data_IF_493016459847
#
_entry.id   IF_493016459847
#
_cell.length_a   1.000
_cell.length_b   1.000
_cell.length_c   1.000
_cell.angle_alpha   90.00
_cell.angle_beta   90.00
_cell.angle_gamma   90.00
#
_symmetry.space_group_name_H-M   'P 1'
#
loop_
_entity.id
_entity.type
_entity.pdbx_description
1 polymer ?
#
# COMPACT_ATOMS: atom_id res chain seq x y z
N UNK A 1 -5.84 -9.28 -28.28
CA UNK A 1 -4.48 -10.62 -28.25
C UNK A 1 -4.48 -10.43 -29.69
N UNK A 2 -2.57 -10.30 -29.79
CA UNK A 2 -2.12 -10.29 -31.29
C UNK A 2 -1.48 -12.08 -31.01
N UNK A 3 -2.31 -12.47 -32.54
CA UNK A 3 -1.70 -14.04 -32.31
C UNK A 3 -0.49 -13.94 -33.56
N UNK A 4 0.01 -14.38 -33.10
CA UNK A 4 1.00 -14.93 -34.18
C UNK A 4 1.44 -16.76 -34.83
N UNK A 5 1.01 -17.21 -35.98
CA UNK A 5 1.53 -18.23 -37.02
C UNK A 5 2.79 -18.16 -37.07
N UNK A 6 3.35 -19.06 -36.69
CA UNK A 6 5.22 -19.51 -37.07
C UNK A 6 5.03 -20.35 -38.21
N UNK A 7 3.36 -21.37 -38.42
CA UNK A 7 3.45 -22.17 -39.99
C UNK A 7 4.62 -21.62 -41.14
N UNK A 8 4.09 -20.51 -41.55
CA UNK A 8 4.95 -19.99 -42.45
C UNK A 8 6.11 -19.46 -42.89
N UNK A 9 6.65 -19.42 -41.67
CA UNK A 9 8.63 -19.34 -41.11
C UNK A 9 9.02 -20.62 -41.37
N UNK A 10 8.38 -21.74 -40.81
CA UNK A 10 9.04 -23.01 -41.04
C UNK A 10 8.76 -23.52 -42.47
N UNK A 11 7.51 -23.23 -42.92
CA UNK A 11 7.31 -23.53 -44.38
C UNK A 11 8.16 -22.32 -45.50
N UNK A 12 8.48 -21.44 -45.09
CA UNK A 12 9.70 -20.79 -45.87
C UNK A 12 10.72 -21.86 -45.67
N UNK A 13 11.33 -21.87 -44.28
CA UNK A 13 12.45 -22.77 -44.47
C UNK A 13 12.72 -24.22 -45.10
N UNK A 14 11.35 -24.86 -45.35
CA UNK A 14 11.33 -26.04 -45.86
C UNK A 14 11.72 -25.51 -47.42
N UNK A 15 10.98 -24.42 -47.82
CA UNK A 15 10.97 -24.37 -49.46
C UNK A 15 12.17 -24.45 -49.56
N UNK A 16 12.89 -23.08 -49.20
CA UNK A 16 14.51 -22.94 -49.15
C UNK A 16 15.45 -23.59 -49.51
N UNK A 17 15.09 -24.87 -48.23
CA UNK A 17 15.76 -26.47 -48.36
C UNK A 17 15.68 -27.17 -49.19
N UNK A 18 14.63 -27.25 -49.91
CA UNK A 18 13.86 -27.55 -51.29
C UNK A 18 14.84 -27.27 -52.46
N UNK A 19 14.64 -25.85 -52.10
CA UNK A 19 15.06 -25.06 -53.60
C UNK A 19 16.85 -25.25 -53.99
N UNK A 20 17.40 -25.21 -52.13
CA UNK A 20 19.05 -25.21 -52.39
C UNK A 20 19.20 -26.85 -53.35
N UNK A 21 18.48 -27.83 -52.63
CA UNK A 21 18.87 -29.37 -53.11
C UNK A 21 18.67 -29.37 -54.59
N UNK A 22 17.61 -28.95 -55.30
CA UNK A 22 17.53 -29.10 -56.51
C UNK A 22 18.49 -28.77 -57.39
N UNK A 23 19.70 -28.71 -57.14
CA UNK A 23 20.81 -28.48 -57.80
C UNK A 23 21.75 -29.50 -57.47
N UNK A 24 21.75 -30.71 -56.67
CA UNK A 24 22.37 -31.68 -56.17
C UNK A 24 21.76 -32.87 -56.50
N UNK A 25 20.70 -33.31 -57.59
CA UNK A 25 20.50 -34.25 -58.11
C UNK A 25 19.27 -34.85 -56.93
N UNK A 26 18.96 -36.02 -57.66
CA UNK A 26 17.30 -37.00 -57.04
C UNK A 26 17.50 -37.28 -55.50
N UNK A 27 18.59 -38.08 -55.37
CA UNK A 27 19.57 -38.34 -53.85
C UNK A 27 19.51 -37.21 -52.55
N UNK A 28 20.12 -36.06 -53.62
CA UNK A 28 20.19 -34.73 -52.82
C UNK A 28 18.44 -34.54 -51.97
N UNK A 29 17.94 -33.93 -53.14
CA UNK A 29 16.44 -33.76 -53.20
C UNK A 29 16.09 -34.84 -52.20
N UNK A 30 15.92 -36.00 -52.15
CA UNK A 30 14.87 -37.46 -51.19
C UNK A 30 15.35 -36.84 -49.67
N UNK A 31 17.21 -36.52 -49.44
CA UNK A 31 17.34 -36.54 -48.15
C UNK A 31 16.98 -35.04 -47.88
N UNK A 32 17.05 -33.57 -48.19
CA UNK A 32 16.41 -32.78 -48.27
C UNK A 32 14.79 -32.77 -47.77
N UNK A 33 14.55 -33.40 -48.46
CA UNK A 33 12.92 -33.74 -47.87
C UNK A 33 12.91 -34.60 -46.49
N UNK A 34 13.25 -35.45 -46.35
CA UNK A 34 13.50 -36.50 -45.41
C UNK A 34 13.83 -35.27 -44.36
N UNK A 35 14.71 -35.04 -44.41
CA UNK A 35 15.60 -34.01 -43.29
C UNK A 35 14.54 -32.27 -43.15
N UNK A 36 14.13 -31.65 -43.77
CA UNK A 36 13.05 -30.75 -43.86
C UNK A 36 11.49 -31.73 -42.88
N UNK A 37 11.18 -32.62 -43.40
CA UNK A 37 10.36 -33.00 -41.89
C UNK A 37 10.13 -33.43 -41.26
N UNK A 38 11.86 -34.02 -40.76
CA UNK A 38 12.06 -34.69 -39.67
C UNK A 38 12.92 -33.17 -38.52
N UNK A 39 13.10 -31.69 -39.27
CA UNK A 39 13.39 -30.67 -38.69
C UNK A 39 12.13 -29.89 -38.14
N UNK A 40 11.37 -30.64 -39.02
CA UNK A 40 10.22 -28.99 -38.60
C UNK A 40 9.14 -28.89 -37.17
N UNK A 41 9.58 -29.82 -35.83
CA UNK A 41 8.95 -30.22 -34.92
C UNK A 41 10.04 -29.42 -33.98
N UNK A 42 11.21 -29.41 -34.32
CA UNK A 42 12.66 -28.57 -34.08
C UNK A 42 13.01 -27.53 -34.25
N UNK A 43 12.89 -27.05 -35.57
CA UNK A 43 12.56 -25.86 -36.47
C UNK A 43 11.51 -24.80 -35.38
N UNK A 44 10.39 -25.56 -35.25
CA UNK A 44 9.19 -24.75 -34.55
C UNK A 44 9.29 -24.00 -33.12
N UNK A 45 10.26 -25.61 -32.51
CA UNK A 45 10.54 -25.17 -31.16
C UNK A 45 11.31 -24.25 -30.45
N UNK A 46 12.74 -24.06 -31.32
CA UNK A 46 13.05 -23.01 -31.36
C UNK A 46 13.32 -21.91 -31.96
N UNK A 47 12.71 -21.64 -32.79
CA UNK A 47 11.60 -20.09 -33.13
C UNK A 47 10.51 -19.99 -31.82
N UNK A 48 10.11 -20.45 -31.12
CA UNK A 48 9.56 -20.18 -29.52
C UNK A 48 9.86 -19.77 -28.77
N UNK A 49 11.26 -20.99 -28.57
CA UNK A 49 12.34 -20.61 -27.31
C UNK A 49 12.49 -18.84 -27.64
N UNK A 50 13.03 -18.90 -29.06
CA UNK A 50 13.56 -17.44 -28.92
C UNK A 50 13.03 -16.08 -29.21
N UNK A 51 11.57 -16.49 -29.67
CA UNK A 51 10.35 -15.17 -29.18
C UNK A 51 10.02 -15.12 -27.64
N UNK A 52 10.06 -16.35 -26.84
CA UNK A 52 9.85 -15.98 -25.53
C UNK A 52 11.10 -15.50 -25.10
N UNK A 53 12.24 -15.75 -25.07
CA UNK A 53 13.55 -14.93 -24.78
C UNK A 53 13.87 -13.77 -25.15
N UNK A 54 13.07 -13.09 -25.94
CA UNK A 54 13.15 -11.66 -26.86
C UNK A 54 11.52 -10.87 -25.72
N UNK A 55 10.84 -11.49 -25.57
CA UNK A 55 9.78 -10.92 -24.37
C UNK A 55 10.07 -10.68 -23.33
N UNK A 56 10.92 -11.82 -22.75
CA UNK A 56 11.43 -11.32 -21.60
C UNK A 56 12.28 -10.58 -21.42
N UNK A 57 13.36 -9.98 -22.21
CA UNK A 57 14.21 -9.07 -22.84
C UNK A 57 13.45 -8.20 -22.89
N UNK A 58 12.12 -7.27 -23.67
CA UNK A 58 11.52 -6.66 -23.45
C UNK A 58 11.07 -6.09 -22.37
N UNK A 59 10.52 -7.11 -21.61
CA UNK A 59 9.28 -6.78 -20.50
C UNK A 59 10.55 -6.73 -19.55
N UNK A 60 11.72 -6.73 -19.43
CA UNK A 60 12.87 -6.31 -18.59
C UNK A 60 13.14 -5.08 -18.33
N UNK A 61 12.74 -4.24 -19.63
CA UNK A 61 13.10 -2.90 -20.25
C UNK A 61 12.00 -2.34 -20.34
N UNK A 62 10.95 -2.72 -20.35
CA UNK A 62 9.37 -2.32 -19.69
C UNK A 62 9.55 -2.09 -18.73
N UNK A 63 9.56 -0.44 -17.59
CA UNK A 63 8.92 0.05 -16.50
C UNK A 63 7.69 -0.32 -15.74
N UNK A 64 7.09 0.35 -16.64
CA UNK A 64 5.31 0.18 -16.22
C UNK A 64 4.43 -0.88 -17.09
N UNK A 65 5.18 -2.28 -17.69
CA UNK A 65 4.38 -2.83 -18.56
C UNK A 65 5.20 -4.41 -18.88
N UNK A 66 4.62 -5.32 -18.94
CA UNK A 66 5.17 -6.51 -19.32
C UNK A 66 4.47 -7.11 -20.94
N UNK A 67 5.22 -8.01 -21.45
CA UNK A 67 5.13 -8.88 -21.96
C UNK A 67 5.30 -10.10 -22.19
N UNK A 68 4.35 -11.06 -22.18
CA UNK A 68 4.26 -12.48 -22.63
C UNK A 68 3.80 -13.44 -23.41
N UNK A 69 4.14 -14.16 -23.54
CA UNK A 69 4.12 -15.52 -25.10
C UNK A 69 3.54 -16.63 -24.26
N UNK A 70 2.49 -17.14 -24.97
CA UNK A 70 1.77 -17.93 -24.71
C UNK A 70 1.04 -18.93 -25.98
N UNK A 71 1.41 -19.94 -25.33
CA UNK A 71 0.98 -20.75 -26.59
C UNK A 71 -0.53 -21.06 -26.30
N UNK A 72 -1.20 -21.18 -27.02
CA UNK A 72 -2.44 -21.71 -27.64
C UNK A 72 -2.42 -22.36 -28.79
N UNK A 73 -2.82 -23.79 -28.42
CA UNK A 73 -2.31 -24.70 -29.73
C UNK A 73 -1.14 -24.98 -30.47
N UNK A 74 -1.57 -24.41 -31.86
CA UNK A 74 -0.23 -24.04 -32.62
C UNK A 74 0.26 -22.48 -33.07
N UNK A 75 -0.29 -21.57 -31.88
CA UNK A 75 -0.44 -20.45 -32.49
C UNK A 75 0.25 -20.04 -30.99
N UNK A 76 0.95 -19.04 -30.95
CA UNK A 76 1.75 -17.82 -30.09
C UNK A 76 0.71 -16.44 -29.69
N UNK A 77 0.54 -16.61 -29.06
CA UNK A 77 -0.56 -15.32 -28.76
C UNK A 77 0.47 -14.67 -27.41
N UNK A 78 0.07 -13.06 -27.69
CA UNK A 78 1.05 -12.39 -27.39
C UNK A 78 -0.27 -11.82 -26.03
N UNK A 79 0.60 -11.55 -24.91
CA UNK A 79 -0.34 -10.73 -23.89
C UNK A 79 0.88 -9.79 -23.46
N UNK A 80 -0.07 -8.33 -23.46
CA UNK A 80 0.91 -6.82 -23.44
C UNK A 80 0.22 -6.13 -22.34
N UNK A 81 0.78 -6.17 -20.88
CA UNK A 81 -0.08 -5.38 -19.92
C UNK A 81 0.92 -4.31 -19.56
N UNK A 82 0.13 -3.03 -19.75
CA UNK A 82 0.52 -1.94 -19.80
C UNK A 82 -0.07 -1.07 -18.43
N UNK A 83 1.01 -1.04 -17.63
CA UNK A 83 -0.26 -0.69 -16.14
C UNK A 83 -0.21 0.70 -16.60
N UNK A 84 -1.89 0.88 -16.27
CA UNK A 84 -2.38 2.44 -15.83
C UNK A 84 -1.40 3.53 -15.49
N UNK A 85 -1.09 4.35 -16.43
CA UNK A 85 0.05 5.83 -16.11
C UNK A 85 -0.21 5.96 -14.79
N UNK A 86 0.77 5.36 -14.14
CA UNK A 86 0.83 6.30 -12.29
C UNK A 86 0.22 7.04 -12.02
N UNK A 87 -1.33 7.43 -11.75
CA UNK A 87 -1.70 8.53 -11.19
C UNK A 87 -0.91 8.65 -9.97
N UNK A 88 -0.36 9.83 -9.76
CA UNK A 88 0.74 10.11 -8.07
C UNK A 88 -0.10 9.52 -7.02
N UNK A 89 0.72 8.28 -6.29
CA UNK A 89 0.13 7.73 -5.45
C UNK A 89 -0.86 8.62 -4.53
N UNK A 90 -2.13 8.16 -4.71
CA UNK A 90 -3.09 8.63 -3.88
C UNK A 90 -2.65 8.22 -2.48
N UNK A 91 -2.95 8.90 -1.67
CA UNK A 91 -2.65 8.65 -0.19
C UNK A 91 -3.25 7.07 0.15
N UNK A 92 -2.03 6.40 1.33
CA UNK A 92 -2.51 5.07 1.10
C UNK A 92 -4.51 5.08 1.41
N UNK A 93 -5.24 4.02 0.71
CA UNK A 93 -6.54 4.10 1.62
C UNK A 93 -6.38 3.97 3.40
N UNK A 94 -7.63 4.03 3.19
CA UNK A 94 -7.62 4.48 4.80
C UNK A 94 -7.32 2.20 5.14
N UNK A 95 -6.68 1.92 6.21
CA UNK A 95 -6.86 0.69 6.19
C UNK A 95 -8.19 0.17 6.18
N UNK A 96 -8.21 -1.08 5.55
CA UNK A 96 -9.63 -1.89 5.59
C UNK A 96 -10.04 -2.40 7.10
N UNK A 97 -11.23 -1.98 7.04
CA UNK A 97 -11.80 -1.86 8.80
C UNK A 97 -11.22 -3.77 8.95
N UNK A 98 -10.91 -3.83 9.91
CA UNK A 98 -10.89 -5.23 10.45
C UNK A 98 -12.06 -5.93 10.44
N UNK A 99 -12.23 -7.22 9.48
CA UNK A 99 -13.28 -8.38 9.83
C UNK A 99 -13.98 -8.05 11.41
N UNK A 100 -15.02 -7.29 11.49
CA UNK A 100 -15.38 -7.78 12.68
C UNK A 100 -15.17 -8.85 13.68
N UNK A 101 -14.31 -8.64 14.70
CA UNK A 101 -13.93 -10.02 15.77
C UNK A 101 -15.46 -11.03 15.53
N UNK A 102 -15.15 -12.08 15.54
CA UNK A 102 -15.77 -13.04 16.29
C UNK A 102 -15.86 -12.74 17.42
N UNK A 103 -17.22 -12.30 18.38
CA UNK A 103 -17.82 -12.12 19.41
C UNK A 103 -17.18 -12.89 20.59
N UNK A 104 -16.28 -12.85 21.22
CA UNK A 104 -16.07 -13.32 22.34
C UNK A 104 -15.45 -12.23 23.36
N UNK A 105 -15.86 -11.10 23.27
CA UNK A 105 -15.68 -9.26 24.04
C UNK A 105 -17.06 -8.63 24.26
N UNK A 106 -17.82 -9.30 24.60
CA UNK A 106 -19.42 -8.81 24.19
C UNK A 106 -19.93 -7.59 25.18
N UNK A 107 -18.67 -6.44 25.59
CA UNK A 107 -18.84 -5.01 26.32
C UNK A 107 -18.26 -4.17 26.15
N UNK A 108 -17.25 -4.42 25.03
CA UNK A 108 -15.85 -3.74 24.87
C UNK A 108 -15.45 -2.70 23.64
N UNK A 109 -16.24 -1.88 23.99
CA UNK A 109 -16.35 -0.56 22.39
C UNK A 109 -14.77 -0.13 22.44
N UNK A 110 -14.35 -0.28 20.64
CA UNK A 110 -13.23 0.38 20.35
C UNK A 110 -13.12 1.36 19.44
N UNK A 111 -12.37 2.15 20.14
CA UNK A 111 -12.03 3.92 19.43
C UNK A 111 -10.82 4.15 19.14
N UNK A 112 -10.90 4.62 18.13
CA UNK A 112 -9.34 5.46 17.46
C UNK A 112 -9.43 6.76 17.68
N UNK A 113 -8.53 7.84 18.63
CA UNK A 113 -8.41 8.61 18.75
C UNK A 113 -7.27 9.69 18.34
N UNK A 114 -7.21 10.61 17.12
CA UNK A 114 -6.44 11.22 16.35
C UNK A 114 -6.38 12.76 17.34
N UNK A 115 -4.97 12.71 18.10
CA UNK A 115 -4.79 14.06 18.61
C UNK A 115 -3.49 14.43 18.02
N UNK A 116 -3.16 15.84 18.33
CA UNK A 116 -2.14 16.55 17.99
C UNK A 116 -0.87 16.09 18.85
N UNK A 117 0.19 15.67 18.50
CA UNK A 117 1.12 15.07 19.48
C UNK A 117 1.98 16.24 20.33
N UNK A 118 1.47 17.75 20.50
CA UNK A 118 1.48 18.11 21.71
C UNK A 118 0.38 17.84 22.85
N UNK A 119 -0.18 17.33 22.52
CA UNK A 119 -1.84 16.68 23.49
C UNK A 119 -1.51 15.54 23.91
N UNK A 120 -1.24 14.42 23.49
CA UNK A 120 -0.41 13.58 23.43
C UNK A 120 0.69 13.07 23.83
N UNK A 121 1.81 14.64 24.28
CA UNK A 121 3.12 14.22 25.62
C UNK A 121 2.13 15.04 26.60
N UNK A 122 1.42 15.67 26.76
CA UNK A 122 0.83 16.16 27.81
C UNK A 122 0.04 15.19 29.08
N UNK A 123 -0.70 14.18 27.76
CA UNK A 123 -1.41 13.19 28.56
C UNK A 123 -0.26 12.01 29.03
N UNK A 124 0.42 11.64 28.39
CA UNK A 124 1.76 10.55 28.72
C UNK A 124 2.45 11.07 30.07
N UNK A 125 2.77 12.27 30.27
CA UNK A 125 2.93 13.46 31.39
C UNK A 125 2.29 12.46 32.36
N UNK A 126 0.92 12.87 32.29
CA UNK A 126 -0.01 12.84 33.31
C UNK A 126 0.41 11.06 33.92
N UNK A 127 -0.32 10.59 33.00
CA UNK A 127 -0.74 9.21 32.90
C UNK A 127 0.84 8.71 33.65
N UNK A 128 2.05 8.82 33.64
CA UNK A 128 3.25 8.40 33.92
C UNK A 128 3.09 8.93 35.67
N UNK A 129 3.19 10.22 35.85
CA UNK A 129 2.66 10.71 36.99
C UNK A 129 1.64 10.40 37.92
N UNK A 130 0.79 9.39 37.30
CA UNK A 130 -0.17 8.48 37.90
C UNK A 130 0.33 7.55 38.32
N UNK A 131 1.36 6.93 37.57
CA UNK A 131 2.16 5.56 37.79
C UNK A 131 0.59 4.80 36.87
N UNK A 132 0.29 4.97 35.70
CA UNK A 132 -0.77 3.99 34.51
C UNK A 132 -0.29 4.30 33.07
N UNK A 133 -0.70 3.02 32.57
CA UNK A 133 -0.54 3.41 31.10
C UNK A 133 -1.52 4.68 30.73
N UNK A 134 -1.02 5.14 29.55
CA UNK A 134 -2.06 6.31 28.91
C UNK A 134 -3.73 5.95 28.54
N UNK A 135 -3.54 4.15 28.49
CA UNK A 135 -4.82 3.71 27.78
C UNK A 135 -5.67 3.80 28.98
N UNK A 136 -5.16 3.17 30.18
CA UNK A 136 -5.83 3.42 31.60
C UNK A 136 -5.78 4.59 31.81
N UNK A 137 -5.42 5.68 31.75
CA UNK A 137 -5.53 6.86 32.41
C UNK A 137 -6.42 7.46 31.12
N UNK A 138 -6.68 7.71 29.88
CA UNK A 138 -7.85 7.83 29.80
C UNK A 138 -9.06 7.12 29.35
N UNK A 139 -9.22 5.75 29.78
CA UNK A 139 -10.48 4.99 30.11
C UNK A 139 -10.90 5.65 31.34
N UNK A 140 -10.11 6.30 32.12
CA UNK A 140 -10.53 6.68 33.30
C UNK A 140 -10.99 8.29 33.42
N UNK A 141 -10.22 8.83 32.60
CA UNK A 141 -10.70 9.72 32.09
C UNK A 141 -12.20 10.30 31.36
N UNK A 142 -12.52 9.12 30.20
CA UNK A 142 -13.55 9.07 29.57
C UNK A 142 -15.05 8.57 30.68
N UNK A 143 -14.80 7.77 31.61
CA UNK A 143 -15.45 7.52 32.64
C UNK A 143 -15.74 8.79 33.31
N UNK A 144 -14.91 9.52 33.92
CA UNK A 144 -14.96 10.49 34.41
C UNK A 144 -15.69 11.46 34.12
N UNK A 145 -15.73 12.08 32.85
CA UNK A 145 -16.06 12.99 32.02
C UNK A 145 -18.10 12.41 31.60
N UNK A 146 -17.71 11.11 31.95
CA UNK A 146 -19.76 10.02 30.85
C UNK A 146 -20.22 9.99 32.07
N UNK A 147 -19.77 10.32 33.23
CA UNK A 147 -20.52 9.96 34.83
C UNK A 147 -20.94 12.11 35.39
N UNK A 148 -22.29 11.53 34.55
CA UNK A 148 -23.16 13.21 34.90
C UNK A 148 -23.12 13.76 36.30
N UNK A 149 -22.43 13.08 37.16
CA UNK A 149 -21.48 13.46 38.67
C UNK A 149 -20.00 14.01 39.05
N UNK A 150 -19.42 14.37 37.43
CA UNK A 150 -18.13 15.09 37.95
C UNK A 150 -18.69 16.51 37.72
N UNK A 151 -18.96 17.28 38.94
CA UNK A 151 -19.08 18.66 39.23
C UNK A 151 -17.70 18.94 38.86
N UNK A 152 -17.22 19.44 37.43
CA UNK A 152 -15.95 20.10 36.73
C UNK A 152 -16.57 21.62 38.23
N UNK A 153 -15.54 21.64 39.59
CA UNK A 153 -15.60 22.71 40.41
C UNK A 153 -14.61 23.38 39.64
N UNK A 154 -14.64 24.74 38.96
CA UNK A 154 -13.81 26.01 39.00
C UNK A 154 -13.88 26.71 40.35
N UNK A 155 -13.17 26.08 41.23
CA UNK A 155 -12.79 26.79 42.52
C UNK A 155 -11.79 27.81 41.73
N UNK A 156 -12.51 28.96 41.78
CA UNK A 156 -11.93 30.96 41.71
C UNK A 156 -11.63 30.69 42.91
N UNK A 157 -10.41 30.37 43.35
CA UNK A 157 -9.56 30.42 44.92
C UNK A 157 -8.99 31.96 44.84
N UNK A 158 -9.16 32.91 43.89
CA UNK A 158 -9.12 34.14 43.87
C UNK A 158 -10.09 35.37 44.86
N UNK A 159 -11.22 34.75 45.04
CA UNK A 159 -12.27 35.16 45.97
C UNK A 159 -13.40 35.03 47.42
N UNK A 160 -12.43 33.81 47.99
CA UNK A 160 -12.22 33.57 49.07
C UNK A 160 -11.80 34.44 50.19
N UNK A 161 -12.82 35.11 50.99
CA UNK A 161 -11.96 35.85 51.91
C UNK A 161 -11.76 35.06 53.00
N UNK A 162 -10.45 34.82 53.05
CA UNK A 162 -9.67 34.24 54.55
C UNK A 162 -10.36 34.87 55.76
N UNK A 163 -11.55 34.72 56.21
CA UNK A 163 -11.97 34.60 57.84
C UNK A 163 -10.48 34.35 58.55
N UNK A 164 -9.54 34.24 58.32
CA UNK A 164 -8.39 34.35 59.44
C UNK A 164 -8.49 34.81 60.64
N UNK A 165 -8.96 33.98 61.85
CA UNK A 165 -8.97 34.81 63.50
C UNK A 165 -7.23 34.36 63.16
N UNK A 166 -6.15 35.25 63.04
CA UNK A 166 -5.00 35.31 63.43
C UNK A 166 -5.02 36.44 64.07
N UNK A 167 -4.36 36.11 65.48
CA UNK A 167 -4.26 36.86 66.60
C UNK A 167 -3.34 38.24 66.55
N UNK A 168 -2.22 38.20 65.15
CA UNK A 168 -1.16 39.19 65.20
C UNK A 168 -0.92 39.21 63.77
N UNK A 169 -1.92 40.54 62.89
CA UNK A 169 -0.51 41.11 61.75
C UNK A 169 -1.69 42.59 61.83
N UNK A 170 -0.83 43.40 61.86
CA UNK A 170 -1.20 44.74 61.96
C UNK A 170 -0.84 45.65 60.53
N UNK A 171 -1.36 46.21 59.39
CA UNK A 171 -1.21 47.75 58.61
C UNK A 171 -0.72 47.38 57.53
N UNK A 172 -0.87 47.25 56.56
CA UNK A 172 -0.75 47.91 55.31
C UNK A 172 -1.95 48.35 54.12
N UNK A 173 -2.21 49.85 53.70
CA UNK A 173 -3.29 50.30 52.90
C UNK A 173 -2.79 50.07 50.94
N UNK A 174 -4.14 49.59 50.51
CA UNK A 174 -4.64 49.32 49.78
C UNK A 174 -3.83 50.26 47.89
N UNK A 175 -3.42 49.37 47.29
CA UNK A 175 -3.14 50.54 45.95
C UNK A 175 -4.44 49.88 44.31
N UNK A 176 -4.57 50.58 43.54
CA UNK A 176 -5.57 50.26 42.63
C UNK A 176 -4.66 50.10 41.56
N UNK A 177 -5.68 49.45 40.19
CA UNK A 177 -5.70 49.39 38.97
C UNK A 177 -4.66 48.99 38.49
N UNK A 178 -5.10 48.00 36.60
CA UNK A 178 -5.65 48.53 35.80
C UNK A 178 -5.72 47.18 34.96
N UNK A 179 -6.76 46.72 34.45
CA UNK A 179 -7.44 45.58 32.98
C UNK A 179 -7.05 46.54 32.00
N UNK A 180 -5.95 46.08 31.03
CA UNK A 180 -6.17 46.27 29.69
C UNK A 180 -5.94 44.58 28.84
N UNK A 181 -6.76 44.50 27.73
CA UNK A 181 -6.94 42.93 26.75
C UNK A 181 -6.30 44.08 25.60
N UNK A 182 -6.45 42.68 25.02
CA UNK A 182 -5.59 43.45 23.53
C UNK A 182 -5.05 41.69 22.46
N UNK A 183 -6.03 41.45 21.41
CA UNK A 183 -5.85 39.93 21.08
C UNK A 183 -5.64 41.10 19.30
N UNK A 184 -4.65 41.02 18.58
CA UNK A 184 -4.03 40.23 17.42
C UNK A 184 -3.64 39.44 16.86
#
# INVERSE_FOLDING_TARGET
MVRMDITPYVDSLRRDLLAAAEAGGEELKQAAERLAYALDPSARLALMEAISHAAAEITAELPDGSVDVRLVGRQLDFVVEVAPPSAVPAPPPPPAAPAPPEDEDGDLARITLRIPEAVKARAEERAAAAGQSLNTWLVGVVRAASNDHAINIDVDLSSIPFVGYDPFAATRKQGNARRMTGWL
#
